data_IF_035350674454
#
_entry.id   IF_035350674454
#
_cell.length_a   1.000
_cell.length_b   1.000
_cell.length_c   1.000
_cell.angle_alpha   90.00
_cell.angle_beta   90.00
_cell.angle_gamma   90.00
#
_symmetry.space_group_name_H-M   'P 1'
#
loop_
_entity.id
_entity.type
_entity.pdbx_description
1 polymer ?
#
# COMPACT_ATOMS: atom_id res chain seq x y z
N UNK A 1 -20.88 -4.44 -34.71
CA UNK A 1 -20.11 -2.98 -34.59
C UNK A 1 -19.12 -3.27 -33.64
N UNK A 2 -17.61 -2.88 -34.28
CA UNK A 2 -16.69 -2.87 -33.52
C UNK A 2 -16.25 -1.32 -32.75
N UNK A 3 -15.55 -1.79 -31.62
CA UNK A 3 -15.32 -0.44 -31.09
C UNK A 3 -14.43 0.40 -31.72
N UNK A 4 -13.85 0.40 -32.93
CA UNK A 4 -13.06 0.76 -33.85
C UNK A 4 -14.22 1.73 -34.75
N UNK A 5 -15.18 1.32 -34.88
CA UNK A 5 -16.13 2.33 -36.19
C UNK A 5 -16.89 3.45 -35.35
N UNK A 6 -16.33 3.90 -33.73
CA UNK A 6 -16.70 4.93 -33.26
C UNK A 6 -15.47 6.11 -33.30
N UNK A 7 -14.84 5.59 -33.77
CA UNK A 7 -13.36 6.53 -33.65
C UNK A 7 -12.94 7.54 -35.34
N UNK A 8 -13.71 7.31 -36.01
CA UNK A 8 -13.79 7.92 -37.15
C UNK A 8 -14.52 9.01 -37.42
N UNK A 9 -15.62 9.07 -36.58
CA UNK A 9 -16.07 10.99 -36.46
C UNK A 9 -15.77 11.73 -35.60
N UNK A 10 -14.97 11.52 -34.87
CA UNK A 10 -14.25 12.80 -34.24
C UNK A 10 -13.14 13.90 -34.86
N UNK A 11 -14.13 14.83 -36.07
CA UNK A 11 -14.00 16.11 -36.31
C UNK A 11 -12.77 16.40 -35.30
N UNK A 12 -11.10 17.00 -36.08
CA UNK A 12 -10.32 17.09 -35.84
C UNK A 12 -10.20 18.56 -35.81
N UNK A 13 -10.45 19.61 -34.80
CA UNK A 13 -10.09 21.18 -34.87
C UNK A 13 -9.02 21.45 -34.68
N UNK A 14 -8.34 21.76 -35.44
CA UNK A 14 -7.08 22.25 -35.93
C UNK A 14 -6.87 23.31 -34.90
N UNK A 15 -6.73 23.56 -33.76
CA UNK A 15 -5.91 24.85 -33.04
C UNK A 15 -5.24 24.06 -32.14
N UNK A 16 -3.95 24.62 -32.65
CA UNK A 16 -2.55 24.57 -32.33
C UNK A 16 -2.32 25.33 -30.93
N UNK A 17 -2.94 25.70 -29.89
CA UNK A 17 -2.52 24.92 -28.55
C UNK A 17 -1.44 24.85 -27.78
N UNK A 18 -0.35 25.30 -27.55
CA UNK A 18 0.19 24.68 -26.65
C UNK A 18 -0.25 23.52 -25.15
N UNK A 19 -0.84 22.96 -25.60
CA UNK A 19 -1.55 21.67 -24.64
C UNK A 19 -0.66 20.75 -24.52
N UNK A 20 -1.45 19.63 -23.54
CA UNK A 20 -0.66 18.50 -22.94
C UNK A 20 -0.95 17.42 -24.28
N UNK A 21 0.42 16.99 -24.79
CA UNK A 21 0.27 16.14 -26.35
C UNK A 21 -0.70 15.37 -26.22
N UNK A 22 -0.97 14.15 -24.65
CA UNK A 22 -1.62 13.43 -24.40
C UNK A 22 -3.40 13.51 -24.52
N UNK A 23 -3.51 14.45 -24.81
CA UNK A 23 -4.89 15.35 -24.10
C UNK A 23 -5.25 16.08 -25.72
N UNK A 24 -4.39 16.59 -26.52
CA UNK A 24 -4.69 17.44 -27.82
C UNK A 24 -4.51 16.11 -29.28
N UNK A 25 -3.76 15.15 -28.82
CA UNK A 25 -3.74 14.48 -29.82
C UNK A 25 -4.61 13.02 -29.78
N UNK A 26 -5.44 12.25 -30.16
CA UNK A 26 -6.33 11.66 -29.85
C UNK A 26 -5.24 10.16 -30.03
N UNK A 27 -4.54 10.16 -31.22
CA UNK A 27 -3.10 8.87 -31.06
C UNK A 27 -2.48 8.99 -29.88
N UNK A 28 -1.84 9.73 -29.56
CA UNK A 28 -0.84 9.73 -28.07
C UNK A 28 -1.40 9.17 -27.19
N UNK A 29 -3.04 9.52 -27.13
CA UNK A 29 -3.78 9.43 -26.03
C UNK A 29 -4.57 7.74 -25.64
N UNK A 30 -4.28 7.51 -27.17
CA UNK A 30 -4.49 5.87 -27.51
C UNK A 30 -3.24 5.14 -27.47
N UNK A 31 -2.15 5.29 -27.19
CA UNK A 31 -0.65 4.93 -27.61
C UNK A 31 -0.62 4.88 -25.69
N UNK A 32 -1.02 6.19 -25.10
CA UNK A 32 -0.67 6.15 -23.61
C UNK A 32 -1.42 5.04 -22.75
N UNK A 33 -2.41 5.24 -23.33
CA UNK A 33 -3.38 3.63 -22.61
C UNK A 33 -2.70 2.45 -23.30
N UNK A 34 -2.55 2.16 -24.41
CA UNK A 34 -2.10 1.12 -24.74
C UNK A 34 -0.57 0.98 -24.29
N UNK A 35 0.23 1.73 -23.55
CA UNK A 35 1.54 1.52 -22.88
C UNK A 35 0.88 0.90 -21.56
N UNK A 36 -0.06 1.78 -20.82
CA UNK A 36 -0.46 1.06 -19.92
C UNK A 36 -1.13 -0.23 -19.14
N UNK A 37 -1.81 -0.70 -20.63
CA UNK A 37 -2.60 -2.04 -20.64
C UNK A 37 -1.66 -3.20 -20.12
N UNK A 38 -2.27 -4.41 -19.34
CA UNK A 38 -1.47 -5.49 -19.23
C UNK A 38 -1.05 -6.15 -20.83
N UNK A 39 0.36 -6.07 -20.89
CA UNK A 39 0.69 -6.90 -22.01
C UNK A 39 0.79 -8.22 -21.59
N UNK A 40 -0.17 -9.14 -22.53
CA UNK A 40 0.14 -10.51 -22.00
C UNK A 40 1.31 -10.81 -22.36
N UNK A 41 2.20 -10.78 -22.99
CA UNK A 41 3.44 -10.91 -23.78
C UNK A 41 4.87 -11.44 -22.42
N UNK A 42 4.96 -12.55 -22.29
CA UNK A 42 6.34 -12.97 -21.60
C UNK A 42 7.06 -12.17 -20.43
N UNK A 43 6.15 -11.55 -19.66
CA UNK A 43 6.83 -10.75 -18.38
C UNK A 43 7.46 -12.33 -17.67
N UNK A 44 8.71 -12.51 -17.72
CA UNK A 44 9.53 -13.63 -16.83
C UNK A 44 9.21 -13.71 -15.28
N UNK A 45 8.84 -12.23 -14.94
CA UNK A 45 8.66 -12.05 -13.67
C UNK A 45 7.54 -12.04 -12.79
N UNK A 46 6.06 -11.64 -13.85
CA UNK A 46 5.17 -12.65 -13.76
C UNK A 46 4.78 -13.59 -13.55
N UNK A 47 6.19 -14.67 -14.29
CA UNK A 47 6.31 -15.99 -14.74
C UNK A 47 6.24 -16.24 -12.65
N UNK A 48 7.31 -15.60 -12.67
CA UNK A 48 7.80 -16.03 -11.04
C UNK A 48 7.35 -15.62 -10.04
N UNK A 49 6.00 -14.64 -9.85
CA UNK A 49 4.99 -14.31 -9.30
C UNK A 49 4.03 -15.56 -9.40
N UNK A 50 3.45 -15.93 -10.42
CA UNK A 50 2.74 -16.73 -10.53
C UNK A 50 3.22 -18.35 -10.06
N UNK A 51 4.55 -18.66 -10.46
CA UNK A 51 4.97 -19.76 -9.50
C UNK A 51 5.05 -19.57 -8.13
N UNK A 52 5.46 -18.60 -7.50
CA UNK A 52 5.38 -18.21 -6.28
C UNK A 52 3.71 -18.50 -5.80
N UNK A 53 3.26 -17.75 -6.09
CA UNK A 53 1.97 -17.98 -5.82
C UNK A 53 1.34 -19.69 -5.69
N UNK A 54 1.60 -20.29 -6.44
CA UNK A 54 1.08 -21.75 -6.78
C UNK A 54 2.07 -22.61 -5.72
N UNK A 55 3.20 -21.88 -5.05
CA UNK A 55 3.94 -22.32 -4.11
C UNK A 55 3.49 -22.93 -2.89
N UNK A 56 2.94 -21.59 -2.70
CA UNK A 56 2.70 -20.67 -1.58
C UNK A 56 1.39 -21.33 -1.39
N UNK A 57 0.30 -21.26 -2.03
CA UNK A 57 -0.98 -21.74 -2.14
C UNK A 57 -1.22 -23.36 -2.14
N UNK A 58 -0.51 -23.69 -2.86
CA UNK A 58 -0.65 -25.51 -3.36
C UNK A 58 0.32 -26.39 -2.12
N UNK A 59 1.72 -25.91 -2.55
CA UNK A 59 2.68 -27.07 -2.48
C UNK A 59 2.98 -26.97 -0.96
N UNK A 60 2.91 -25.61 -0.11
CA UNK A 60 3.05 -25.44 1.32
C UNK A 60 1.85 -25.84 2.18
N UNK A 61 0.59 -25.38 1.72
CA UNK A 61 -0.58 -25.57 2.64
C UNK A 61 -0.54 -26.79 2.12
N UNK A 62 -0.32 -27.71 1.30
CA UNK A 62 -0.52 -29.35 1.32
C UNK A 62 0.36 -29.81 2.61
N UNK A 63 1.74 -29.22 2.81
CA UNK A 63 2.47 -30.05 3.93
C UNK A 63 1.75 -29.69 5.38
N UNK A 64 0.88 -28.31 5.45
CA UNK A 64 0.29 -28.43 6.81
C UNK A 64 -0.96 -29.58 7.26
N UNK A 65 -1.20 -30.15 6.24
CA UNK A 65 -2.15 -30.59 6.94
C UNK A 65 -2.17 -31.86 7.92
N UNK A 66 -1.03 -32.35 7.98
CA UNK A 66 -0.84 -33.15 9.40
C UNK A 66 0.25 -32.47 10.66
N UNK A 67 0.20 -31.09 9.89
CA UNK A 67 0.70 -30.07 11.31
C UNK A 67 -0.46 -29.66 11.96
N UNK A 68 -0.98 -29.84 13.55
CA UNK A 68 -2.07 -30.24 14.79
C UNK A 68 -2.57 -28.71 14.61
N UNK A 69 -2.76 -28.53 15.34
CA UNK A 69 -3.91 -26.96 15.37
C UNK A 69 -3.34 -25.72 15.25
N UNK A 70 -1.66 -25.79 15.72
CA UNK A 70 -0.67 -24.18 15.01
C UNK A 70 -1.35 -24.14 13.44
N UNK A 71 -0.94 -24.98 12.81
CA UNK A 71 -1.07 -25.04 11.55
C UNK A 71 -2.06 -23.93 10.59
N UNK A 72 -3.51 -24.11 11.39
CA UNK A 72 -4.38 -23.33 10.53
C UNK A 72 -4.12 -21.75 10.87
N UNK A 73 -3.85 -21.29 11.65
CA UNK A 73 -3.03 -20.01 11.97
C UNK A 73 -2.44 -19.64 11.12
N UNK A 74 -1.25 -20.61 10.84
CA UNK A 74 -0.06 -20.06 9.87
C UNK A 74 -0.25 -20.17 8.66
N UNK A 75 -1.21 -21.15 8.40
CA UNK A 75 -1.91 -21.16 6.76
C UNK A 75 -2.66 -19.90 6.67
N UNK A 76 -3.10 -19.11 7.71
CA UNK A 76 -4.06 -17.89 7.00
C UNK A 76 -3.24 -16.97 6.82
N UNK A 77 -2.30 -16.81 7.72
CA UNK A 77 -1.01 -15.66 7.70
C UNK A 77 -0.36 -15.76 6.73
N UNK A 78 0.07 -17.64 6.00
CA UNK A 78 0.81 -17.11 4.40
C UNK A 78 -0.39 -17.32 3.68
N UNK A 79 -1.71 -17.89 3.57
CA UNK A 79 -2.74 -16.98 3.05
C UNK A 79 -2.95 -15.55 2.42
N UNK A 80 -2.79 -15.01 3.58
CA UNK A 80 -2.87 -13.33 3.77
C UNK A 80 -2.16 -13.02 2.69
N UNK A 81 -0.43 -13.26 3.18
CA UNK A 81 0.55 -12.71 2.32
C UNK A 81 1.05 -13.15 0.73
N UNK A 82 0.35 -14.44 0.58
CA UNK A 82 -0.12 -14.94 -1.01
C UNK A 82 -0.67 -13.70 -1.67
N UNK A 83 -2.08 -13.31 -0.71
CA UNK A 83 -2.74 -12.42 -1.63
C UNK A 83 -1.74 -11.24 -1.92
N UNK A 84 -0.73 -10.78 -1.36
CA UNK A 84 0.14 -9.73 -1.57
C UNK A 84 1.07 -9.99 -2.49
N UNK A 85 1.06 -10.76 -3.45
CA UNK A 85 2.13 -11.40 -4.31
C UNK A 85 1.93 -10.38 -5.49
N UNK A 86 0.35 -10.38 -6.16
CA UNK A 86 0.25 -9.05 -7.26
C UNK A 86 0.84 -7.94 -7.04
N UNK A 87 1.36 -7.28 -5.92
CA UNK A 87 1.87 -6.08 -5.09
C UNK A 87 3.18 -6.22 -4.91
N UNK A 88 4.21 -7.08 -5.60
CA UNK A 88 5.63 -7.49 -4.69
C UNK A 88 6.07 -6.22 -4.89
N UNK A 89 5.90 -5.63 -6.69
CA UNK A 89 7.09 -4.63 -6.58
C UNK A 89 6.68 -3.34 -5.67
N UNK A 90 5.57 -3.05 -5.97
CA UNK A 90 5.03 -1.66 -4.71
C UNK A 90 5.54 -2.24 -3.22
N UNK A 91 5.18 -3.47 -2.47
CA UNK A 91 5.57 -3.26 -1.37
C UNK A 91 6.87 -3.28 -1.05
N UNK A 92 7.84 -3.98 -2.25
CA UNK A 92 9.26 -3.52 -1.46
C UNK A 92 9.97 -1.92 -2.27
N UNK A 93 9.03 -1.85 -2.88
CA UNK A 93 9.89 0.33 -3.02
C UNK A 93 9.30 0.69 -1.83
N UNK A 94 8.25 0.47 -1.13
CA UNK A 94 7.73 0.87 0.33
C UNK A 94 8.33 0.53 1.33
N UNK A 95 9.27 -0.79 1.27
CA UNK A 95 9.46 -1.88 2.48
C UNK A 95 11.01 -0.41 2.67
N UNK A 96 11.01 -0.87 4.39
CA UNK A 96 11.79 0.32 5.25
C UNK A 96 11.22 1.50 5.41
N UNK A 97 10.17 2.37 5.09
CA UNK A 97 9.77 3.37 5.03
C UNK A 97 8.10 3.83 5.86
N UNK A 98 8.31 4.39 6.41
CA UNK A 98 6.71 4.90 6.90
C UNK A 98 5.91 5.52 5.98
N UNK A 99 4.91 5.08 5.57
CA UNK A 99 3.81 5.64 4.65
C UNK A 99 3.42 6.97 5.40
N UNK A 100 3.17 8.20 4.93
CA UNK A 100 2.72 10.01 5.57
C UNK A 100 1.37 9.58 4.29
N UNK A 101 0.47 9.59 4.56
CA UNK A 101 -0.64 9.90 4.00
C UNK A 101 -0.84 11.15 3.90
N UNK A 102 -1.06 12.07 2.82
CA UNK A 102 -1.98 13.58 2.81
C UNK A 102 -3.42 13.07 2.44
N UNK A 103 -4.16 13.16 3.33
CA UNK A 103 -5.85 13.91 3.01
C UNK A 103 -6.13 15.24 3.04
N UNK A 104 -7.65 14.82 2.60
CA UNK A 104 -8.65 16.49 2.80
C UNK A 104 -9.52 16.46 1.66
N UNK A 105 -9.95 17.57 1.80
CA UNK A 105 -11.21 17.89 0.61
C UNK A 105 -10.07 18.37 -0.75
N UNK A 106 -11.50 17.85 -1.46
CA UNK A 106 -10.90 18.68 -3.35
C UNK A 106 -10.34 19.98 -3.14
N UNK A 107 -9.65 20.50 -3.47
CA UNK A 107 -8.50 21.96 -3.56
C UNK A 107 -7.82 22.34 -2.30
N UNK A 108 -8.08 21.35 -1.23
CA UNK A 108 -7.63 21.64 0.05
C UNK A 108 -5.57 22.14 0.03
N UNK A 109 -4.99 21.55 -1.24
CA UNK A 109 -3.62 21.99 -2.00
C UNK A 109 -3.20 20.49 -1.09
N UNK A 110 -3.42 19.64 -1.64
CA UNK A 110 -2.58 18.34 -1.29
C UNK A 110 -1.57 18.45 -2.02
N UNK A 111 -1.31 18.35 -3.06
CA UNK A 111 -0.34 18.03 -4.25
C UNK A 111 0.79 19.75 -4.05
N UNK A 112 0.48 20.39 -3.82
CA UNK A 112 0.99 21.12 -3.50
C UNK A 112 1.63 21.37 -2.11
N UNK A 113 1.21 20.97 -0.77
CA UNK A 113 1.44 20.59 0.10
C UNK A 113 2.60 19.81 0.09
N UNK A 114 2.91 18.74 -0.64
CA UNK A 114 4.07 17.57 -0.76
C UNK A 114 4.97 18.93 -1.40
N UNK A 115 4.88 19.14 -2.64
CA UNK A 115 5.37 19.97 -3.70
C UNK A 115 6.35 20.76 -2.89
N UNK A 116 5.76 21.85 -1.32
CA UNK A 116 6.32 22.65 -0.90
C UNK A 116 7.47 22.30 0.51
N UNK A 117 7.02 20.93 0.83
CA UNK A 117 7.63 20.11 1.84
C UNK A 117 9.11 19.70 0.82
N UNK A 118 8.66 19.16 0.14
CA UNK A 118 10.26 18.66 -0.93
C UNK A 118 11.49 19.65 -1.75
N UNK A 119 10.66 20.59 -1.77
CA UNK A 119 12.06 21.28 -2.18
C UNK A 119 10.88 23.06 -3.20
N UNK A 120 11.99 23.53 -4.11
CA UNK A 120 11.32 24.34 -4.81
C UNK A 120 11.09 23.92 -6.31
N UNK A 121 11.04 22.27 -6.64
CA UNK A 121 10.32 21.99 -8.16
C UNK A 121 8.90 21.25 -7.85
N UNK A 122 7.84 21.50 -8.93
CA UNK A 122 7.31 20.61 -9.03
C UNK A 122 7.03 19.29 -9.44
N UNK A 123 6.85 18.74 -8.28
CA UNK A 123 7.01 17.29 -8.31
C UNK A 123 5.31 16.39 -9.21
N UNK A 124 4.58 17.25 -8.12
CA UNK A 124 3.41 16.52 -8.25
C UNK A 124 2.70 17.64 -9.52
N UNK A 125 1.78 17.75 -10.28
CA UNK A 125 0.88 18.70 -11.24
C UNK A 125 -0.27 19.70 -9.94
N UNK A 126 -0.28 21.04 -10.12
CA UNK A 126 -0.85 21.21 -9.31
C UNK A 126 -2.02 22.24 -9.72
N UNK A 127 -2.62 22.21 -10.60
CA UNK A 127 -3.16 22.83 -11.61
C UNK A 127 -4.40 22.48 -11.00
N UNK A 128 -5.84 23.61 -11.30
CA UNK A 128 -6.75 23.29 -10.53
C UNK A 128 -7.90 22.53 -11.29
N UNK A 129 -7.54 22.62 -12.24
CA UNK A 129 -8.67 21.85 -13.24
C UNK A 129 -7.80 20.00 -13.28
N UNK A 130 -6.34 19.36 -12.84
CA UNK A 130 -5.61 18.47 -12.64
C UNK A 130 -6.29 17.87 -11.38
N UNK A 131 -7.18 16.96 -11.14
CA UNK A 131 -7.49 16.36 -9.97
C UNK A 131 -6.84 15.13 -10.10
N UNK A 132 -5.84 14.89 -9.06
CA UNK A 132 -4.99 13.34 -8.98
C UNK A 132 -6.36 12.38 -8.60
N UNK A 133 -7.05 11.70 -9.55
CA UNK A 133 -7.54 10.51 -9.71
C UNK A 133 -7.40 9.06 -9.24
N UNK A 134 -5.51 9.06 -9.25
CA UNK A 134 -5.06 7.76 -9.00
C UNK A 134 -4.06 7.86 -7.57
N UNK A 135 -3.85 7.20 -6.62
CA UNK A 135 -2.83 7.05 -5.58
C UNK A 135 -1.27 7.54 -6.20
N UNK A 136 -0.81 8.45 -5.68
CA UNK A 136 0.17 8.75 -6.27
C UNK A 136 1.60 8.66 -4.55
N UNK A 137 2.32 7.39 -4.63
CA UNK A 137 3.33 7.30 -3.99
C UNK A 137 4.13 8.49 -4.69
N UNK A 138 5.63 8.96 -3.57
CA UNK A 138 6.50 9.77 -3.49
C UNK A 138 7.72 9.20 -2.63
N UNK A 139 8.57 8.97 -3.23
CA UNK A 139 9.68 8.08 -2.62
C UNK A 139 11.32 9.11 -2.88
N UNK A 140 12.58 8.90 -2.29
CA UNK A 140 13.65 9.06 -2.43
C UNK A 140 14.34 8.18 -3.30
N UNK A 141 14.80 8.37 -4.42
CA UNK A 141 15.77 8.05 -5.67
C UNK A 141 16.71 8.82 -6.15
N UNK A 142 18.00 8.16 -6.64
CA UNK A 142 19.10 8.89 -6.88
C UNK A 142 18.57 9.32 -8.30
N UNK A 143 17.84 9.45 -9.07
CA UNK A 143 16.93 9.89 -10.19
C UNK A 143 15.67 10.14 -10.44
N UNK A 144 15.06 11.06 -11.18
CA UNK A 144 13.41 11.59 -11.33
C UNK A 144 13.29 9.91 -11.88
N UNK A 145 12.02 9.47 -11.54
CA UNK A 145 11.38 8.18 -12.29
C UNK A 145 9.92 8.33 -11.65
N UNK A 146 9.01 8.46 -13.10
CA UNK A 146 7.37 8.17 -13.21
C UNK A 146 7.09 6.43 -13.17
N UNK A 147 6.87 5.93 -12.55
CA UNK A 147 5.77 5.07 -12.99
C UNK A 147 4.52 4.55 -12.47
N UNK A 148 3.86 3.80 -13.38
CA UNK A 148 2.69 3.82 -13.23
C UNK A 148 2.23 2.50 -13.00
N UNK A 149 1.71 1.19 -12.24
CA UNK A 149 1.56 0.57 -11.74
C UNK A 149 0.24 0.03 -12.29
N UNK A 150 0.01 -1.08 -13.14
CA UNK A 150 -1.11 -1.72 -13.92
C UNK A 150 -1.14 -3.46 -13.04
N UNK A 151 -1.57 -3.95 -12.23
CA UNK A 151 -1.64 -5.30 -12.01
C UNK A 151 0.15 -5.42 -11.58
N UNK A 152 0.56 -6.51 -12.46
CA UNK A 152 2.23 -7.00 -12.46
C UNK A 152 2.52 -6.14 -13.34
N UNK A 153 1.91 -5.03 -14.49
CA UNK A 153 2.66 -4.26 -15.37
C UNK A 153 2.93 -3.05 -14.78
N UNK A 154 4.22 -2.62 -15.17
CA UNK A 154 5.41 -1.25 -14.59
C UNK A 154 5.24 -0.88 -15.94
N UNK A 155 4.76 0.61 -16.04
CA UNK A 155 5.02 1.44 -16.94
C UNK A 155 5.82 2.83 -16.68
N UNK A 156 7.10 3.03 -17.53
CA UNK A 156 7.39 4.01 -16.72
C UNK A 156 6.56 5.60 -17.81
N UNK A 157 6.38 6.86 -17.21
CA UNK A 157 5.77 7.94 -18.11
C UNK A 157 6.61 8.64 -17.92
N UNK A 158 6.58 9.91 -18.57
CA UNK A 158 6.92 11.04 -18.88
C UNK A 158 6.01 12.08 -17.76
N UNK A 159 6.58 13.30 -17.43
CA UNK A 159 5.41 13.87 -16.90
C UNK A 159 4.35 14.61 -17.43
N UNK A 160 4.17 15.31 -18.73
CA UNK A 160 2.75 14.89 -19.55
C UNK A 160 2.54 14.15 -19.70
N UNK A 161 2.63 12.38 -20.03
CA UNK A 161 1.38 11.40 -19.63
C UNK A 161 1.03 11.46 -18.49
N UNK A 162 1.50 11.90 -16.86
CA UNK A 162 1.29 11.44 -15.49
C UNK A 162 0.11 12.92 -15.60
N UNK A 163 0.70 14.07 -16.45
CA UNK A 163 -0.15 15.02 -15.68
C UNK A 163 -1.78 14.65 -16.97
N UNK A 164 -1.47 13.80 -17.93
CA UNK A 164 -2.88 13.75 -18.76
C UNK A 164 -3.59 12.67 -18.14
N UNK A 165 -3.11 11.51 -16.96
CA UNK A 165 -4.38 11.01 -16.18
C UNK A 165 -4.86 11.94 -15.30
N UNK A 166 -5.58 12.68 -15.74
CA UNK A 166 -6.69 13.57 -14.98
C UNK A 166 -7.98 13.11 -15.39
N UNK A 167 -9.17 13.72 -14.69
CA UNK A 167 -10.83 13.90 -15.00
C UNK A 167 -10.42 14.91 -16.58
N UNK A 168 -9.63 15.17 -17.07
CA UNK A 168 -9.78 16.16 -18.38
C UNK A 168 -9.99 14.65 -19.47
N UNK A 169 -8.78 13.99 -19.06
CA UNK A 169 -8.50 12.66 -20.21
C UNK A 169 -10.14 12.02 -20.02
N UNK A 170 -10.90 11.73 -18.86
CA UNK A 170 -12.21 10.62 -19.15
C UNK A 170 -13.15 12.16 -19.97
N UNK A 171 -13.56 13.16 -19.35
CA UNK A 171 -14.04 14.08 -19.74
C UNK A 171 -13.87 14.30 -21.67
N UNK A 172 -12.61 13.91 -21.92
CA UNK A 172 -12.47 14.14 -23.41
C UNK A 172 -12.51 12.89 -24.14
N UNK A 173 -11.92 11.34 -24.12
CA UNK A 173 -12.00 10.41 -24.17
C UNK A 173 -12.78 8.91 -23.76
N UNK A 174 -13.91 9.50 -22.28
CA UNK A 174 -14.79 8.55 -22.00
C UNK A 174 -13.87 7.68 -21.17
N UNK A 175 -12.69 7.37 -20.63
CA UNK A 175 -11.93 6.70 -20.73
C UNK A 175 -10.96 7.04 -19.06
N UNK A 176 -11.41 6.17 -17.89
CA UNK A 176 -10.78 6.58 -16.86
C UNK A 176 -9.69 5.83 -16.08
N UNK A 177 -8.44 6.37 -16.04
CA UNK A 177 -7.56 5.70 -16.06
C UNK A 177 -7.28 4.43 -14.38
N UNK A 178 -8.68 5.42 -13.51
CA UNK A 178 -8.33 4.61 -12.12
C UNK A 178 -9.03 3.02 -12.34
N UNK A 179 -9.63 2.77 -13.56
CA UNK A 179 -10.31 1.76 -14.16
C UNK A 179 -8.90 0.40 -13.68
N UNK A 180 -7.71 1.08 -14.16
CA UNK A 180 -6.68 -0.02 -14.58
C UNK A 180 -5.53 -0.36 -14.24
N UNK A 181 -5.01 2.11 -13.94
CA UNK A 181 -4.13 1.75 -13.31
C UNK A 181 -4.13 1.90 -11.65
N UNK A 182 -3.30 1.21 -10.76
CA UNK A 182 -3.51 0.92 -9.23
C UNK A 182 -3.35 2.09 -8.67
N UNK A 183 -1.51 2.65 -8.84
CA UNK A 183 -1.12 3.95 -8.36
C UNK A 183 -0.37 4.09 -9.18
N UNK A 184 0.84 5.56 -8.70
CA UNK A 184 1.72 6.26 -9.82
C UNK A 184 3.05 6.34 -8.36
N UNK A 185 3.97 5.60 -8.67
CA UNK A 185 4.96 5.88 -7.57
C UNK A 185 6.12 6.94 -8.69
N UNK A 186 6.73 7.94 -7.89
CA UNK A 186 7.30 9.17 -8.39
C UNK A 186 8.89 8.72 -7.16
N UNK A 187 9.87 8.38 -8.08
CA UNK A 187 11.31 8.73 -7.61
C UNK A 187 11.75 10.20 -7.60
N UNK A 188 12.38 10.74 -6.62
CA UNK A 188 13.04 12.18 -6.82
C UNK A 188 14.26 11.95 -6.12
N UNK A 189 15.51 12.79 -6.11
CA UNK A 189 16.44 13.22 -5.58
C UNK A 189 15.93 13.94 -4.66
N UNK A 190 14.64 15.00 -4.45
CA UNK A 190 14.64 16.03 -3.95
C UNK A 190 13.79 15.79 -2.94
N UNK A 191 14.59 15.04 -2.02
CA UNK A 191 13.92 15.13 -0.71
C UNK A 191 15.05 14.99 0.57
N UNK A 192 14.82 15.70 1.69
CA UNK A 192 15.47 16.04 2.89
C UNK A 192 16.32 14.90 3.65
N UNK A 193 17.69 15.48 3.73
CA UNK A 193 18.60 14.36 4.79
C UNK A 193 17.63 13.39 5.30
N UNK A 194 17.02 14.01 6.07
CA UNK A 194 16.29 13.27 7.15
C UNK A 194 15.42 12.23 7.25
N UNK A 195 14.84 12.47 6.18
CA UNK A 195 13.53 11.51 5.53
C UNK A 195 13.61 11.05 4.14
N UNK A 196 14.95 10.79 3.42
CA UNK A 196 15.18 9.90 2.19
C UNK A 196 14.72 8.51 2.43
N UNK A 197 15.45 7.97 3.65
CA UNK A 197 15.30 6.46 3.57
C UNK A 197 14.02 5.88 4.43
N UNK A 198 13.19 6.77 5.09
CA UNK A 198 12.59 6.62 6.58
C UNK A 198 10.75 7.12 6.14
N UNK A 199 10.66 7.57 4.67
CA UNK A 199 9.25 8.30 4.56
C UNK A 199 9.29 8.33 3.06
N UNK A 200 7.77 7.08 2.82
CA UNK A 200 6.95 7.44 1.51
C UNK A 200 5.86 8.75 1.31
N UNK A 201 5.54 9.50 0.76
CA UNK A 201 4.65 10.34 0.55
C UNK A 201 3.25 9.62 -0.03
N UNK A 202 1.98 9.60 0.46
CA UNK A 202 1.18 9.32 -0.76
C UNK A 202 0.17 10.54 -1.02
N UNK A 203 -0.34 10.72 -1.98
CA UNK A 203 -1.07 11.50 -2.21
C UNK A 203 -2.22 10.63 -2.74
N UNK A 204 -3.50 11.79 -1.80
CA UNK A 204 -4.41 10.80 -2.64
C UNK A 204 -5.84 11.79 -3.43
N UNK A 205 -6.65 10.59 -4.22
CA UNK A 205 -7.66 12.04 -4.67
C UNK A 205 -8.13 12.88 -3.32
N UNK A 206 -8.82 13.40 -3.59
CA UNK A 206 -9.65 14.64 -2.93
C UNK A 206 -11.00 13.85 -2.82
N UNK A 207 -11.20 13.46 -1.41
CA UNK A 207 -12.74 13.18 -1.37
C UNK A 207 -13.68 14.43 -1.49
N UNK A 208 -15.09 14.47 -1.39
CA UNK A 208 -16.23 15.47 -1.78
C UNK A 208 -16.20 16.06 -2.74
N UNK A 209 -15.96 15.88 -4.08
CA UNK A 209 -16.11 16.58 -5.52
C UNK A 209 -18.07 17.31 -5.34
N UNK A 210 -18.51 17.81 -5.09
CA UNK A 210 -19.41 18.52 -4.72
C UNK A 210 -20.50 18.60 -6.33
N UNK A 211 -20.01 18.10 -7.53
CA UNK A 211 -20.40 18.46 -8.59
C UNK A 211 -20.93 17.39 -9.42
N UNK A 212 -20.35 16.09 -8.99
CA UNK A 212 -20.97 14.79 -10.16
C UNK A 212 -20.72 13.76 -9.27
N UNK A 213 -22.74 13.30 -9.25
CA UNK A 213 -22.96 11.78 -8.66
C UNK A 213 -22.68 11.07 -9.77
N UNK A 214 -21.10 10.65 -10.36
CA UNK A 214 -20.85 9.36 -11.25
C UNK A 214 -20.37 8.09 -10.47
N UNK A 215 -20.51 7.17 -10.59
CA UNK A 215 -20.00 5.71 -10.56
C UNK A 215 -18.73 6.18 -9.96
N UNK A 216 -17.46 7.19 -10.95
CA UNK A 216 -16.21 6.89 -10.77
C UNK A 216 -15.83 8.10 -9.46
N UNK A 217 -16.94 9.31 -8.66
CA UNK A 217 -16.51 9.75 -7.97
C UNK A 217 -16.58 8.44 -6.35
N UNK A 218 -18.17 8.14 -6.33
CA UNK A 218 -18.16 6.50 -5.45
C UNK A 218 -16.35 6.28 -5.70
N UNK A 219 -16.24 5.41 -6.29
CA UNK A 219 -14.95 4.80 -6.98
C UNK A 219 -13.64 5.63 -5.92
N UNK A 220 -13.71 6.88 -6.39
CA UNK A 220 -12.60 7.25 -5.80
C UNK A 220 -12.39 7.63 -4.44
N UNK A 221 -13.28 7.94 -3.57
CA UNK A 221 -13.85 8.21 -2.10
C UNK A 221 -13.46 6.95 -1.13
N UNK A 222 -13.98 5.75 -2.26
CA UNK A 222 -13.69 4.14 -1.66
C UNK A 222 -12.19 4.09 -1.89
N UNK A 223 -11.41 4.14 -2.57
CA UNK A 223 -10.07 4.81 -2.89
C UNK A 223 -9.21 4.82 -1.94
N UNK A 224 -9.43 6.25 -2.03
CA UNK A 224 -9.34 7.02 -0.83
C UNK A 224 -9.17 6.51 0.71
N UNK A 225 -10.50 6.41 0.57
CA UNK A 225 -10.60 5.59 2.44
C UNK A 225 -9.77 3.87 2.64
N UNK A 226 -9.59 3.40 1.61
CA UNK A 226 -8.86 2.29 1.54
C UNK A 226 -7.41 2.38 1.70
N UNK A 227 -6.87 3.34 0.88
CA UNK A 227 -5.82 3.92 1.08
C UNK A 227 -5.02 4.62 2.51
N UNK A 228 -6.01 5.72 2.87
CA UNK A 228 -5.60 6.29 4.29
C UNK A 228 -5.99 5.72 5.38
N UNK A 229 -6.82 4.23 5.09
CA UNK A 229 -6.67 3.21 6.14
C UNK A 229 -5.29 2.27 6.46
N UNK A 230 -4.83 2.38 5.53
CA UNK A 230 -3.90 1.71 5.49
C UNK A 230 -2.10 2.36 5.37
N UNK A 231 -2.31 3.56 5.73
CA UNK A 231 -0.80 4.63 5.85
C UNK A 231 -0.22 4.66 7.85
N UNK A 232 0.88 4.93 8.20
CA UNK A 232 1.69 4.75 8.92
C UNK A 232 0.90 6.20 9.57
N UNK A 233 1.48 7.25 8.72
CA UNK A 233 0.68 8.41 9.66
C UNK A 233 -0.16 9.24 8.82
N UNK A 234 -0.59 10.19 9.25
CA UNK A 234 -1.83 11.09 8.28
C UNK A 234 -1.72 12.20 8.59
N UNK A 235 -1.53 13.50 8.17
CA UNK A 235 -1.71 14.66 7.66
C UNK A 235 -2.46 15.32 6.87
N UNK A 236 -3.58 15.63 7.84
CA UNK A 236 -4.87 16.24 7.18
C UNK A 236 -5.63 17.31 6.72
N UNK A 237 -5.31 17.98 5.45
CA UNK A 237 -5.28 19.08 5.07
C UNK A 237 -6.71 19.64 5.07
N UNK A 238 -6.70 20.98 5.83
CA UNK A 238 -8.05 21.76 5.61
C UNK A 238 -7.75 23.02 4.71
N UNK A 239 -8.51 23.29 3.95
CA UNK A 239 -8.51 24.86 3.59
C UNK A 239 -8.60 26.05 4.53
N UNK A 240 -7.60 27.47 5.18
CA UNK A 240 -7.92 28.01 6.01
C UNK A 240 -9.49 28.88 5.72
N UNK A 241 -9.71 29.08 4.05
CA UNK A 241 -10.48 30.03 4.24
C UNK A 241 -12.16 29.28 4.99
N UNK A 242 -12.09 27.96 4.57
CA UNK A 242 -13.25 27.43 4.97
C UNK A 242 -13.53 27.79 6.65
N UNK A 243 -12.36 28.42 7.14
CA UNK A 243 -12.59 28.46 8.81
C UNK A 243 -12.11 27.06 9.35
N UNK A 244 -13.29 26.65 10.44
CA UNK A 244 -12.75 25.44 11.56
C UNK A 244 -12.54 24.49 10.84
N UNK A 245 -12.49 23.01 11.14
CA UNK A 245 -12.38 21.74 10.98
C UNK A 245 -14.21 21.71 10.78
N UNK A 246 -14.67 21.23 9.08
CA UNK A 246 -15.79 20.90 9.32
C UNK A 246 -16.28 19.23 9.53
N UNK A 247 -17.75 19.62 9.66
CA UNK A 247 -18.27 18.29 9.91
C UNK A 247 -17.76 16.82 9.17
N UNK A 248 -18.09 17.31 8.26
CA UNK A 248 -17.33 15.67 7.17
C UNK A 248 -15.92 15.60 7.63
N UNK A 249 -15.16 16.58 7.43
CA UNK A 249 -13.84 16.47 7.72
C UNK A 249 -13.54 15.50 9.25
N UNK A 250 -14.41 15.69 10.05
CA UNK A 250 -14.94 14.79 11.13
C UNK A 250 -15.10 13.38 10.81
N UNK A 251 -16.24 13.58 10.18
CA UNK A 251 -16.80 12.10 10.37
C UNK A 251 -16.34 11.18 9.18
N UNK A 252 -15.56 11.67 8.11
CA UNK A 252 -14.37 11.18 7.25
C UNK A 252 -13.38 10.16 7.88
N UNK A 253 -12.70 11.37 8.91
CA UNK A 253 -11.39 10.81 9.69
C UNK A 253 -11.94 9.59 10.73
N UNK A 254 -13.23 9.99 11.18
CA UNK A 254 -14.02 8.74 11.80
C UNK A 254 -14.01 7.76 11.37
N UNK A 255 -14.49 7.60 10.34
CA UNK A 255 -14.36 6.48 9.22
C UNK A 255 -13.70 5.43 9.36
N UNK A 256 -11.78 6.57 8.88
CA UNK A 256 -10.77 6.01 9.13
C UNK A 256 -10.36 4.93 9.92
N UNK A 257 -11.03 4.94 10.89
CA UNK A 257 -10.24 3.87 12.51
C UNK A 257 -9.40 4.31 12.48
N UNK A 258 -8.70 5.33 12.66
CA UNK A 258 -7.19 5.56 12.94
C UNK A 258 -6.64 6.01 14.65
N UNK A 259 -7.63 4.63 15.13
CA UNK A 259 -6.98 4.06 16.82
C UNK A 259 -5.59 4.15 17.15
N UNK A 260 -4.86 3.71 16.31
CA UNK A 260 -3.01 4.25 16.28
C UNK A 260 -2.42 4.84 15.37
N UNK A 261 -3.39 5.29 14.29
CA UNK A 261 -2.39 5.93 13.20
C UNK A 261 -2.01 7.49 13.81
N UNK A 262 -1.02 7.79 14.18
CA UNK A 262 -0.69 9.68 14.43
C UNK A 262 -1.33 10.46 12.93
N UNK A 263 -2.09 11.48 13.28
CA UNK A 263 -2.56 12.43 12.70
C UNK A 263 -2.42 13.77 12.95
N UNK A 264 -1.58 14.58 12.16
CA UNK A 264 -1.23 15.74 12.68
C UNK A 264 -2.80 16.98 11.40
N UNK A 265 -3.11 17.59 11.49
CA UNK A 265 -4.12 18.50 10.74
C UNK A 265 -3.57 19.45 10.77
N UNK A 266 -3.32 20.26 9.42
CA UNK A 266 -3.05 21.31 9.05
C UNK A 266 -3.42 22.26 8.30
N UNK A 267 -4.21 23.24 8.72
CA UNK A 267 -4.81 24.55 8.08
C UNK A 267 -3.67 24.82 7.00
N UNK A 268 -3.76 24.58 5.72
CA UNK A 268 -2.92 25.21 4.63
C UNK A 268 -3.94 26.35 4.27
N UNK A 269 -3.13 27.17 3.21
CA UNK A 269 -3.52 28.48 2.50
C UNK A 269 -3.22 29.61 3.70
N UNK A 270 -2.61 29.27 4.92
CA UNK A 270 -2.58 30.15 5.72
C UNK A 270 -1.68 31.98 5.52
N UNK A 271 -1.13 32.13 4.32
CA UNK A 271 -0.76 32.88 3.39
C UNK A 271 -2.30 33.95 3.78
N UNK A 272 -3.30 33.70 3.43
CA UNK A 272 -4.67 34.88 3.43
C UNK A 272 -5.26 34.86 4.75
N UNK A 273 -4.76 34.71 6.01
CA UNK A 273 -5.10 34.99 7.25
C UNK A 273 -4.20 35.53 7.89
N UNK A 274 -4.37 36.69 8.88
CA UNK A 274 -3.27 37.01 9.88
C UNK A 274 -2.96 36.11 10.70
N UNK A 275 -1.83 36.17 11.42
CA UNK A 275 -1.35 34.98 12.27
C UNK A 275 -2.42 35.32 13.51
N UNK A 276 -3.01 35.97 14.07
CA UNK A 276 -4.21 36.03 14.88
C UNK A 276 -4.98 34.99 14.79
N UNK A 277 -6.14 34.81 13.64
CA UNK A 277 -6.78 34.81 12.67
C UNK A 277 -6.63 33.36 12.68
N UNK A 278 -5.47 32.61 12.11
CA UNK A 278 -4.80 31.37 12.20
C UNK A 278 -5.14 30.94 13.17
N UNK A 279 -4.46 31.53 14.20
CA UNK A 279 -4.60 31.27 15.87
C UNK A 279 -5.93 30.81 16.58
N UNK A 280 -6.64 31.36 16.31
CA UNK A 280 -7.94 31.31 16.68
C UNK A 280 -8.91 30.19 15.80
N UNK A 281 -8.26 29.92 14.69
CA UNK A 281 -8.95 29.19 13.63
C UNK A 281 -8.71 27.81 14.66
N UNK A 282 -7.04 27.42 14.82
CA UNK A 282 -6.17 26.36 15.66
C UNK A 282 -7.01 26.13 16.57
N UNK A 283 -7.76 27.15 17.43
CA UNK A 283 -7.92 26.90 19.05
C UNK A 283 -9.35 26.57 18.84
N UNK A 284 -9.89 27.12 18.08
CA UNK A 284 -11.29 26.63 18.06
C UNK A 284 -11.98 25.15 17.82
N UNK A 285 -11.34 24.51 16.69
CA UNK A 285 -11.25 23.61 15.84
C UNK A 285 -10.20 22.28 16.86
N UNK A 286 -9.73 22.61 18.08
CA UNK A 286 -9.31 22.01 19.37
C UNK A 286 -10.23 21.84 19.72
N UNK A 287 -10.97 22.69 19.93
CA UNK A 287 -12.15 21.95 21.04
C UNK A 287 -13.06 21.26 20.13
N UNK A 288 -13.67 21.40 19.21
CA UNK A 288 -14.56 20.78 18.25
C UNK A 288 -13.87 19.31 18.34
N UNK A 289 -12.48 19.25 17.78
CA UNK A 289 -12.14 17.80 17.45
C UNK A 289 -12.25 17.15 19.12
N UNK A 290 -12.02 17.86 20.35
CA UNK A 290 -11.86 17.01 21.48
C UNK A 290 -13.51 16.81 21.99
N UNK A 291 -14.37 17.73 21.46
CA UNK A 291 -15.42 17.51 21.64
C UNK A 291 -16.10 15.94 21.06
N UNK A 292 -15.61 15.63 19.80
CA UNK A 292 -16.02 15.00 18.34
C UNK A 292 -15.28 13.36 19.31
N UNK A 293 -14.40 13.60 20.04
CA UNK A 293 -13.21 12.29 20.61
C UNK A 293 -12.38 12.37 19.29
N UNK A 294 -11.86 13.13 18.37
CA UNK A 294 -11.23 13.01 17.65
C UNK A 294 -9.54 12.96 18.54
N UNK A 295 -8.57 12.13 18.39
CA UNK A 295 -6.99 12.37 18.79
C UNK A 295 -6.41 12.78 17.44
N UNK A 296 -5.73 13.73 17.71
CA UNK A 296 -4.56 14.49 17.00
C UNK A 296 -3.41 14.98 17.46
N UNK A 297 -2.33 14.61 16.75
CA UNK A 297 -0.42 14.61 17.51
C UNK A 297 -0.47 16.52 17.60
N UNK A 298 -1.23 16.90 16.49
CA UNK A 298 -1.52 18.74 16.76
C UNK A 298 -1.77 19.27 15.51
N UNK A 299 -1.74 20.34 15.85
CA UNK A 299 -2.66 21.68 15.20
C UNK A 299 -1.88 22.76 14.41
N UNK A 300 -1.97 22.74 13.19
CA UNK A 300 -1.07 23.96 12.79
C UNK A 300 -1.52 24.58 11.45
N UNK A 301 -1.20 25.95 11.61
CA UNK A 301 -1.48 26.59 9.91
C UNK A 301 -0.18 26.66 9.01
N UNK A 302 -0.18 26.59 7.54
CA UNK A 302 0.45 26.46 6.69
C UNK A 302 0.66 27.13 5.32
N UNK A 303 1.31 27.79 5.14
CA UNK A 303 1.22 28.23 3.34
C UNK A 303 2.28 27.45 2.77
N UNK A 304 1.50 26.58 1.77
CA UNK A 304 2.73 25.93 0.56
C UNK A 304 3.00 27.06 -0.76
N UNK A 305 2.86 28.15 -0.35
CA UNK A 305 3.06 29.34 -1.39
C UNK A 305 4.29 29.77 -0.54
N UNK A 306 4.30 30.05 0.62
CA UNK A 306 5.24 30.80 1.65
C UNK A 306 6.43 29.89 2.21
N UNK A 307 6.03 28.88 2.38
CA UNK A 307 6.59 27.55 2.74
C UNK A 307 7.07 27.69 4.23
N UNK A 308 6.09 28.00 4.66
CA UNK A 308 6.44 28.61 6.19
C UNK A 308 4.73 28.09 7.23
N UNK A 309 5.06 27.48 7.88
CA UNK A 309 4.07 27.34 9.53
C UNK A 309 4.21 29.16 10.15
N UNK A 310 2.85 29.18 10.54
CA UNK A 310 2.04 30.24 10.96
C UNK A 310 2.30 30.41 12.48
N UNK A 311 1.58 29.65 13.25
CA UNK A 311 1.38 29.46 14.75
C UNK A 311 2.00 28.78 15.35
N UNK A 312 2.97 27.28 15.20
CA UNK A 312 3.73 26.47 15.39
C UNK A 312 4.68 26.76 14.52
N UNK A 313 5.97 26.72 15.12
CA UNK A 313 7.17 26.37 14.33
C UNK A 313 8.04 24.73 14.22
N UNK A 314 7.60 24.49 12.84
CA UNK A 314 8.56 23.16 12.60
C UNK A 314 7.40 21.91 13.09
N UNK A 315 6.11 22.13 13.85
CA UNK A 315 5.52 20.85 14.01
C UNK A 315 5.51 19.81 12.73
N UNK A 316 4.90 20.48 11.69
CA UNK A 316 4.96 19.45 10.46
C UNK A 316 6.57 18.47 10.24
N UNK A 317 7.89 19.16 10.34
CA UNK A 317 8.97 19.09 10.92
C UNK A 317 8.81 17.58 11.75
N UNK A 318 8.58 18.22 12.38
CA UNK A 318 9.00 17.19 13.81
C UNK A 318 8.23 16.02 14.15
N UNK A 319 6.81 15.88 13.16
CA UNK A 319 5.51 15.05 12.60
C UNK A 319 6.47 14.27 11.79
N UNK A 320 7.11 15.07 10.91
CA UNK A 320 7.72 14.19 9.59
C UNK A 320 8.73 13.16 10.09
N UNK A 321 9.91 14.21 10.90
CA UNK A 321 11.17 13.34 11.57
C UNK A 321 10.52 12.18 12.60
N UNK A 322 9.35 12.21 13.34
CA UNK A 322 9.00 11.06 14.31
C UNK A 322 8.51 10.01 13.27
N UNK A 323 7.74 10.63 11.98
CA UNK A 323 7.25 9.74 10.57
C UNK A 323 8.61 8.61 10.30
N UNK A 324 9.74 9.19 9.88
CA UNK A 324 11.45 8.84 9.41
C UNK A 324 11.60 8.12 10.49
N UNK A 325 11.45 8.16 11.51
CA UNK A 325 11.98 7.59 12.88
C UNK A 325 11.45 6.09 13.64
N UNK A 326 9.96 5.49 12.50
CA UNK A 326 9.53 5.34 13.17
C UNK A 326 9.85 4.03 12.54
N UNK A 327 9.01 2.35 12.38
CA UNK A 327 10.08 1.13 12.53
C UNK A 327 9.06 0.99 11.01
N UNK A 328 9.76 1.21 9.47
CA UNK A 328 9.24 1.09 8.57
C UNK A 328 8.79 -0.37 8.11
N UNK A 329 8.05 -0.47 7.05
CA UNK A 329 6.98 -1.67 6.87
C UNK A 329 8.28 -2.39 6.37
N UNK A 330 8.06 -4.15 6.70
CA UNK A 330 8.65 -5.05 6.17
C UNK A 330 8.82 -5.21 4.62
N UNK A 331 9.59 -5.62 4.39
CA UNK A 331 9.35 -6.23 2.57
C UNK A 331 8.42 -7.42 2.60
N UNK A 332 8.07 -7.67 1.78
CA UNK A 332 7.28 -8.91 1.59
C UNK A 332 7.71 -10.18 1.79
N UNK A 333 9.13 -10.50 1.24
CA UNK A 333 10.17 -11.49 1.60
C UNK A 333 10.58 -11.44 3.40
N UNK A 334 10.93 -10.59 3.97
CA UNK A 334 11.23 -10.73 5.21
C UNK A 334 9.61 -10.93 6.22
N UNK A 335 8.50 -10.46 5.76
CA UNK A 335 7.34 -11.50 6.17
C UNK A 335 7.16 -12.29 5.86
N UNK A 336 7.47 -13.22 4.97
CA UNK A 336 7.02 -14.26 4.30
C UNK A 336 8.08 -15.50 5.05
N UNK A 337 9.08 -14.61 5.33
CA UNK A 337 10.44 -15.36 5.83
C UNK A 337 9.97 -16.10 7.74
N UNK A 338 9.80 -14.57 7.99
CA UNK A 338 9.38 -15.12 9.14
C UNK A 338 7.74 -15.85 9.64
N UNK A 339 6.95 -16.20 8.71
CA UNK A 339 6.12 -16.96 8.73
C UNK A 339 6.23 -18.59 8.89
N UNK A 340 7.53 -18.79 7.50
CA UNK A 340 8.01 -19.96 7.26
C UNK A 340 8.92 -20.51 8.16
N UNK A 341 9.39 -19.79 9.06
CA UNK A 341 10.39 -19.69 9.83
C UNK A 341 9.06 -19.50 11.28
N UNK A 342 8.28 -19.92 11.18
CA UNK A 342 7.08 -20.37 11.97
C UNK A 342 6.19 -21.47 12.09
N UNK A 343 6.54 -21.85 11.05
CA UNK A 343 5.99 -23.22 10.43
C UNK A 343 7.04 -24.15 10.78
N UNK A 344 8.03 -24.27 9.70
CA UNK A 344 9.10 -25.60 10.69
C UNK A 344 9.40 -25.31 12.15
N UNK A 345 9.41 -23.99 12.80
CA UNK A 345 9.27 -24.15 14.25
C UNK A 345 8.47 -25.24 14.97
N UNK A 346 7.33 -24.85 14.01
CA UNK A 346 5.93 -25.93 14.52
C UNK A 346 5.88 -27.39 14.09
N UNK A 347 6.92 -27.66 12.73
CA UNK A 347 7.11 -28.92 12.41
C UNK A 347 8.33 -29.68 13.39
N UNK A 348 9.21 -28.55 13.72
CA UNK A 348 10.14 -29.33 14.49
C UNK A 348 9.94 -29.78 16.25
N UNK A 349 9.17 -28.44 16.53
CA UNK A 349 7.85 -29.23 17.82
C UNK A 349 7.29 -30.15 18.03
N UNK A 350 6.56 -30.22 17.23
CA UNK A 350 5.64 -31.91 16.58
C UNK A 350 6.24 -32.69 16.37
N UNK A 351 7.18 -32.68 15.80
CA UNK A 351 8.43 -33.82 15.75
C UNK A 351 8.75 -34.42 17.17
N UNK A 352 9.63 -33.43 17.73
CA UNK A 352 10.12 -33.71 18.86
C UNK A 352 9.03 -34.12 20.07
N UNK A 353 7.51 -33.78 19.74
CA UNK A 353 6.85 -33.89 20.94
C UNK A 353 6.73 -35.88 20.47
N UNK A 354 6.27 -36.29 18.98
CA UNK A 354 6.16 -37.78 18.96
C UNK A 354 7.18 -38.26 18.84
N UNK A 355 8.53 -37.93 18.97
CA UNK A 355 9.74 -38.61 19.49
C UNK A 355 9.69 -39.04 21.17
N UNK A 356 9.41 -38.24 21.59
CA UNK A 356 8.99 -38.44 23.30
C UNK A 356 8.14 -38.92 23.13
N UNK A 357 6.80 -39.23 22.90
CA UNK A 357 6.27 -40.28 23.26
C UNK A 357 6.16 -41.35 22.68
N UNK A 358 7.26 -41.34 21.50
CA UNK A 358 7.55 -42.99 21.40
C UNK A 358 8.25 -43.19 22.25
N UNK A 359 9.51 -42.81 22.91
CA UNK A 359 10.06 -43.24 23.92
C UNK A 359 9.46 -43.54 25.28
N UNK A 360 8.81 -43.07 25.25
CA UNK A 360 7.39 -43.71 26.67
C UNK A 360 6.84 -44.72 26.39
N UNK A 361 5.78 -44.56 25.48
CA UNK A 361 5.44 -46.08 24.61
C UNK A 361 6.59 -47.05 24.86
N UNK A 362 7.91 -46.92 24.20
CA UNK A 362 8.97 -47.99 24.70
C UNK A 362 9.04 -48.59 25.75
N UNK A 363 9.50 -47.50 26.75
CA UNK A 363 9.56 -48.03 28.23
C UNK A 363 9.02 -48.56 28.87
N UNK A 364 7.39 -48.22 28.54
CA UNK A 364 5.76 -48.66 29.04
C UNK A 364 5.41 -50.27 28.44
N UNK A 365 6.00 -50.48 27.20
CA UNK A 365 5.68 -51.38 26.68
C UNK A 365 6.97 -52.25 27.19
N UNK A 366 8.36 -51.85 28.05
CA UNK A 366 9.28 -53.21 28.26
C UNK A 366 9.23 -53.20 29.81
N UNK A 367 8.82 -52.47 30.45
CA UNK A 367 8.08 -52.51 32.05
C UNK A 367 6.87 -53.64 31.96
N UNK A 368 6.04 -53.63 30.72
CA UNK A 368 4.61 -54.44 31.20
C UNK A 368 5.17 -56.11 31.02
N UNK A 369 4.38 -56.42 32.09
CA UNK A 369 4.33 -57.86 31.92
C UNK A 369 2.89 -58.51 31.62
N UNK A 370 1.75 -57.96 31.28
CA UNK A 370 0.57 -58.12 30.61
C UNK A 370 0.02 -58.08 29.41
N UNK A 371 0.46 -59.31 28.46
CA UNK A 371 0.39 -59.50 27.11
C UNK A 371 -1.13 -58.42 26.70
N UNK A 372 -2.10 -58.29 27.02
CA UNK A 372 -3.03 -57.30 26.30
C UNK A 372 -2.98 -56.22 26.81
N UNK A 373 -2.17 -55.98 27.51
CA UNK A 373 -1.57 -54.21 27.29
C UNK A 373 -0.30 -54.02 26.86
N UNK A 374 0.71 -54.97 26.52
CA UNK A 374 1.57 -54.77 25.36
C UNK A 374 0.67 -54.66 24.16
N UNK A 375 0.05 -55.43 23.83
CA UNK A 375 -0.89 -55.65 22.21
C UNK A 375 -1.18 -54.05 22.05
N UNK A 376 -2.24 -53.57 22.74
CA UNK A 376 -2.60 -52.17 22.87
C UNK A 376 -1.50 -50.83 22.52
N UNK A 377 -0.19 -51.17 23.38
CA UNK A 377 0.81 -50.38 23.36
C UNK A 377 1.59 -50.66 22.25
N UNK A 378 1.72 -51.65 21.77
CA UNK A 378 2.46 -52.03 20.59
C UNK A 378 1.46 -51.14 19.37
N UNK A 379 0.36 -51.68 19.41
CA UNK A 379 -0.66 -50.38 18.26
C UNK A 379 -0.49 -48.83 18.59
N UNK A 380 -0.45 -48.69 19.33
CA UNK A 380 -0.69 -47.07 19.76
C UNK A 380 1.40 -46.56 19.40
N UNK A 381 2.08 -47.20 19.61
CA UNK A 381 3.62 -47.08 19.27
C UNK A 381 3.43 -47.31 17.94
N UNK A 382 2.99 -47.90 17.18
CA UNK A 382 3.05 -48.25 15.83
C UNK A 382 2.33 -46.85 14.87
N UNK A 383 0.88 -46.42 15.58
CA UNK A 383 0.14 -44.87 15.16
C UNK A 383 1.32 -43.92 15.32
N UNK A 384 2.06 -44.09 16.45
CA UNK A 384 3.03 -42.83 16.96
C UNK A 384 3.99 -42.66 15.58
N UNK A 385 4.80 -44.05 15.18
CA UNK A 385 5.80 -44.16 14.37
C UNK A 385 5.45 -43.65 12.75
N UNK A 386 4.21 -43.66 12.48
CA UNK A 386 3.53 -43.63 11.35
C UNK A 386 3.34 -42.40 11.27
N UNK A 387 2.73 -41.88 12.17
CA UNK A 387 2.58 -40.20 12.27
C UNK A 387 3.83 -39.21 12.07
N UNK A 388 4.40 -39.54 13.02
CA UNK A 388 5.59 -39.36 12.99
C UNK A 388 6.54 -39.02 11.34
N UNK A 389 6.66 -40.47 10.86
CA UNK A 389 7.03 -40.67 9.58
C UNK A 389 6.52 -39.92 8.48
N UNK A 390 4.85 -39.90 8.45
CA UNK A 390 4.23 -38.71 7.42
C UNK A 390 4.66 -37.08 7.79
N UNK A 391 4.40 -37.09 8.95
CA UNK A 391 4.81 -35.55 9.47
C UNK A 391 6.47 -35.33 9.05
N UNK A 392 7.43 -35.95 9.09
CA UNK A 392 8.96 -35.38 8.74
C UNK A 392 8.85 -35.69 7.45
N UNK A 393 7.81 -36.56 6.64
CA UNK A 393 8.29 -36.16 4.89
C UNK A 393 7.04 -35.01 4.68
N UNK A 394 6.39 -34.61 5.40
CA UNK A 394 6.01 -33.30 5.18
C UNK A 394 6.24 -32.38 5.36
N UNK A 395 7.20 -32.11 6.56
CA UNK A 395 9.05 -31.25 6.66
C UNK A 395 10.31 -31.37 5.50
N UNK A 396 10.32 -32.26 5.04
CA UNK A 396 11.23 -32.25 3.91
C UNK A 396 10.58 -31.68 2.48
N UNK A 397 9.21 -31.89 2.62
CA UNK A 397 8.58 -31.16 1.35
C UNK A 397 8.88 -29.80 1.82
N UNK A 398 8.25 -29.78 2.74
CA UNK A 398 8.21 -27.75 3.34
C UNK A 398 9.67 -27.41 3.09
N UNK A 399 10.70 -27.65 3.50
CA UNK A 399 12.12 -27.35 2.92
C UNK A 399 12.52 -27.38 2.10
N UNK A 400 12.11 -28.22 1.23
CA UNK A 400 12.48 -28.28 -0.60
C UNK A 400 11.83 -27.11 -1.46
N UNK A 401 10.02 -27.01 -1.37
CA UNK A 401 9.30 -26.16 -1.59
C UNK A 401 9.92 -24.24 -1.49
N UNK A 402 10.29 -24.44 0.54
CA UNK A 402 10.68 -23.18 0.57
C UNK A 402 12.01 -22.56 0.06
N UNK A 403 13.01 -23.32 -0.22
CA UNK A 403 14.17 -23.29 -0.54
C UNK A 403 13.88 -22.81 -2.57
N UNK A 404 12.86 -23.41 -3.14
CA UNK A 404 12.57 -23.02 -4.75
C UNK A 404 12.11 -21.61 -3.93
N UNK A 405 10.82 -21.16 -3.37
CA UNK A 405 10.31 -19.92 -2.88
C UNK A 405 11.67 -18.97 -2.91
N UNK A 406 12.56 -18.94 -2.15
CA UNK A 406 13.62 -18.78 -2.24
C UNK A 406 14.96 -18.59 -3.05
N UNK A 407 14.65 -19.23 -4.19
CA UNK A 407 15.83 -18.91 -5.20
C UNK A 407 14.72 -17.86 -6.07
N UNK A 408 13.38 -18.21 -6.42
CA UNK A 408 12.58 -17.41 -7.08
C UNK A 408 12.75 -16.22 -6.80
N UNK A 409 12.49 -15.39 -5.56
CA UNK A 409 12.83 -13.99 -5.18
C UNK A 409 13.76 -13.88 -5.29
N UNK A 410 14.94 -14.37 -5.31
CA UNK A 410 16.49 -13.78 -5.75
C UNK A 410 16.55 -14.01 -6.98
N UNK A 411 15.91 -14.37 -7.62
CA UNK A 411 15.36 -14.22 -8.79
C UNK A 411 14.81 -12.81 -9.76
N UNK A 412 13.73 -12.39 -8.67
CA UNK A 412 13.00 -11.68 -9.23
C UNK A 412 13.49 -10.12 -8.88
N UNK A 413 14.71 -10.14 -7.69
CA UNK A 413 15.46 -8.87 -7.19
C UNK A 413 16.66 -8.56 -8.14
N UNK A 414 16.93 -9.78 -9.07
CA UNK A 414 17.96 -9.02 -10.37
C UNK A 414 17.12 -8.47 -11.87
#
# INVERSE_FOLDING_TARGET
MGLWDEVDNIEVTNDEEAGNPYLTSPSKGLELIARLLPKNRGDEQAKLLKKIDYMLSDEILSTLRNLGKGASSLGRKLLRLNGKIGEYRKINMLSGKAIVGIGGKFSSGKSRFINSILGDREILPEDQNTTTSIPTYIIHGSSEEIQAYCGNNVTRLDLEAMQAMTHQFYDKYGIGFSRFVENIMIRTPDFPKNWKDGIAFLDTPGYNKSSRNTRDDLTDEYTTEQQLKAVDCLIWLVDIDNGVVHEEDIKFMGGLSLSNTPVLLVFNKADKKSESECESVISESRKILHERGISVKGLTAYSSKDRREYCARNLIREFLDMAASSKGRQSLETELNGVITSIDDEFNKEIENLKERRNELGEYILDSQDITAIRSLVDVYGRVCQIKGRLSGDNNKFHYVTKKINASFAELSR
#
